data_IF_951186384584
#
_entry.id   IF_951186384584
#
_cell.length_a   1.000
_cell.length_b   1.000
_cell.length_c   1.000
_cell.angle_alpha   90.00
_cell.angle_beta   90.00
_cell.angle_gamma   90.00
#
_symmetry.space_group_name_H-M   'P 1'
#
loop_
_entity.id
_entity.type
_entity.pdbx_description
1 polymer ?
#
# COMPACT_ATOMS: atom_id res chain seq x y z
N UNK A 1 -14.00 -40.54 -18.62
CA UNK A 1 -14.93 -39.00 -18.89
C UNK A 1 -13.71 -38.35 -19.01
N UNK A 2 -13.55 -37.71 -19.56
CA UNK A 2 -12.64 -36.51 -20.44
C UNK A 2 -11.49 -35.98 -20.12
N UNK A 3 -10.14 -36.17 -19.58
CA UNK A 3 -9.54 -35.19 -18.84
C UNK A 3 -8.98 -34.56 -19.64
N UNK A 4 -9.72 -32.98 -19.83
CA UNK A 4 -9.40 -31.96 -21.10
C UNK A 4 -8.68 -31.18 -20.34
N UNK A 5 -7.78 -30.91 -20.27
CA UNK A 5 -6.58 -29.34 -20.10
C UNK A 5 -6.97 -28.83 -21.43
N UNK A 6 -7.92 -27.62 -21.02
CA UNK A 6 -8.36 -26.48 -21.82
C UNK A 6 -7.06 -25.40 -22.16
N UNK A 7 -6.04 -25.95 -22.72
CA UNK A 7 -4.55 -25.42 -23.31
C UNK A 7 -5.14 -24.52 -24.17
N UNK A 8 -4.86 -23.23 -23.46
CA UNK A 8 -5.56 -21.69 -24.62
C UNK A 8 -3.77 -21.76 -25.35
N UNK A 9 -4.10 -22.52 -26.29
CA UNK A 9 -2.75 -22.21 -27.34
C UNK A 9 -2.87 -20.88 -27.94
N UNK A 10 -2.00 -19.48 -27.30
CA UNK A 10 -1.82 -18.67 -27.88
C UNK A 10 -1.43 -18.86 -29.49
N UNK A 11 -2.44 -18.29 -29.96
CA UNK A 11 -2.38 -18.01 -31.32
C UNK A 11 -1.58 -17.15 -32.03
N UNK A 12 -0.79 -16.14 -31.70
CA UNK A 12 0.43 -15.25 -31.85
C UNK A 12 1.29 -15.26 -30.80
N UNK A 13 2.54 -16.03 -31.68
CA UNK A 13 3.83 -15.86 -30.48
C UNK A 13 3.93 -14.60 -29.68
N UNK A 14 3.79 -13.32 -30.27
CA UNK A 14 3.83 -11.56 -29.94
C UNK A 14 3.03 -11.47 -28.76
N UNK A 15 1.62 -12.19 -28.64
CA UNK A 15 0.99 -12.16 -27.37
C UNK A 15 1.15 -12.70 -26.19
N UNK A 16 1.86 -14.23 -26.54
CA UNK A 16 2.71 -14.56 -25.39
C UNK A 16 3.76 -14.29 -24.55
N UNK A 17 4.54 -13.03 -25.56
CA UNK A 17 5.96 -12.39 -25.23
C UNK A 17 4.99 -11.10 -24.37
N UNK A 18 3.92 -10.53 -24.90
CA UNK A 18 3.47 -9.13 -24.57
C UNK A 18 2.31 -9.82 -23.55
N UNK A 19 2.15 -10.86 -22.66
CA UNK A 19 1.73 -11.13 -21.75
C UNK A 19 3.18 -12.03 -20.40
N UNK A 20 3.67 -12.28 -21.32
CA UNK A 20 4.97 -12.42 -20.05
C UNK A 20 5.62 -10.76 -19.69
N UNK A 21 5.46 -9.92 -20.51
CA UNK A 21 6.34 -8.55 -20.08
C UNK A 21 4.73 -8.09 -19.16
N UNK A 22 3.88 -8.21 -19.73
CA UNK A 22 2.73 -7.60 -18.41
C UNK A 22 3.17 -8.27 -17.34
N UNK A 23 3.11 -9.50 -16.87
CA UNK A 23 3.35 -10.34 -15.61
C UNK A 23 4.52 -9.46 -14.82
N UNK A 24 5.49 -9.45 -15.55
CA UNK A 24 6.84 -9.00 -15.18
C UNK A 24 6.90 -7.77 -14.24
N UNK A 25 6.26 -6.84 -15.31
CA UNK A 25 6.08 -5.50 -15.03
C UNK A 25 5.24 -5.40 -13.35
N UNK A 26 3.93 -6.00 -13.67
CA UNK A 26 3.55 -6.09 -12.30
C UNK A 26 4.23 -6.80 -11.45
N UNK A 27 4.72 -7.50 -11.47
CA UNK A 27 5.30 -8.39 -10.30
C UNK A 27 6.46 -7.55 -9.80
N UNK A 28 7.30 -6.99 -10.59
CA UNK A 28 8.48 -6.55 -9.98
C UNK A 28 8.06 -4.86 -9.55
N UNK A 29 7.10 -3.97 -10.07
CA UNK A 29 7.13 -2.75 -10.50
C UNK A 29 5.92 -2.61 -9.17
N UNK A 30 4.97 -3.43 -9.47
CA UNK A 30 3.74 -2.22 -9.03
C UNK A 30 3.19 -3.79 -7.60
N UNK A 31 3.24 -5.14 -7.71
CA UNK A 31 3.09 -5.93 -6.72
C UNK A 31 3.94 -5.35 -5.58
N UNK A 32 3.21 -4.96 -4.24
CA UNK A 32 3.68 -5.10 -2.79
C UNK A 32 3.74 -6.65 -2.06
N UNK A 33 5.06 -6.92 -1.75
CA UNK A 33 5.12 -7.81 -0.86
C UNK A 33 5.28 -7.82 0.88
N UNK A 34 4.30 -8.61 1.21
CA UNK A 34 4.38 -8.70 2.66
C UNK A 34 5.69 -9.20 3.58
N UNK A 35 6.60 -10.23 2.89
CA UNK A 35 8.04 -10.62 3.08
C UNK A 35 8.58 -9.49 2.84
N UNK A 36 8.50 -8.90 1.91
CA UNK A 36 9.36 -7.32 2.07
C UNK A 36 8.80 -6.12 2.65
N UNK A 37 8.27 -6.00 3.90
CA UNK A 37 7.46 -4.76 4.91
C UNK A 37 6.58 -3.92 3.97
N UNK A 38 5.96 -4.87 2.78
CA UNK A 38 4.90 -3.91 1.97
C UNK A 38 6.19 -3.18 0.87
N UNK A 39 6.88 -2.96 0.45
CA UNK A 39 7.92 -2.45 -0.45
C UNK A 39 7.94 -3.51 -2.12
N UNK A 40 8.41 -2.54 -2.97
CA UNK A 40 7.83 -3.92 -4.58
C UNK A 40 9.41 -4.62 -4.79
N UNK A 41 9.27 -5.20 -5.74
CA UNK A 41 10.61 -6.27 -5.77
C UNK A 41 11.53 -5.13 -6.72
N UNK A 42 11.10 -4.66 -7.02
CA UNK A 42 12.34 -3.24 -7.69
C UNK A 42 13.12 -2.79 -6.70
N UNK A 43 12.00 -1.87 -6.04
CA UNK A 43 12.65 -1.15 -5.22
C UNK A 43 13.56 -1.57 -4.12
N UNK A 44 13.15 -3.18 -3.44
CA UNK A 44 14.44 -3.60 -2.89
C UNK A 44 15.51 -4.00 -3.92
N UNK A 45 15.41 -4.25 -5.45
CA UNK A 45 16.26 -4.55 -6.32
C UNK A 45 17.54 -3.24 -6.55
N UNK A 46 16.86 -2.03 -6.70
CA UNK A 46 17.24 -0.64 -6.36
C UNK A 46 17.90 -0.23 -5.19
N UNK A 47 17.53 -0.89 -4.17
CA UNK A 47 17.75 -0.47 -2.61
C UNK A 47 17.01 0.78 -2.01
N UNK A 48 16.35 1.28 -2.74
CA UNK A 48 15.21 1.65 -1.62
C UNK A 48 14.44 1.46 -0.98
N UNK A 49 14.19 0.53 -0.42
CA UNK A 49 13.49 -0.33 0.30
C UNK A 49 13.86 0.65 1.67
N UNK A 50 14.87 0.93 2.04
CA UNK A 50 15.00 1.40 3.57
C UNK A 50 14.65 2.70 3.73
N UNK A 51 15.12 3.47 2.41
CA UNK A 51 14.34 4.83 2.58
C UNK A 51 12.95 4.86 2.42
N UNK A 52 12.27 4.30 1.70
CA UNK A 52 10.52 4.04 1.90
C UNK A 52 10.01 3.93 3.46
N UNK A 53 10.38 2.52 3.52
CA UNK A 53 10.38 1.62 5.30
C UNK A 53 10.07 3.18 6.58
N UNK A 54 11.41 3.62 6.37
CA UNK A 54 11.66 5.03 7.20
C UNK A 54 11.06 5.99 7.58
N UNK A 55 10.68 6.59 6.03
CA UNK A 55 9.86 7.69 5.64
C UNK A 55 8.03 7.46 6.18
N UNK A 56 7.77 6.07 5.57
CA UNK A 56 6.43 5.47 5.93
C UNK A 56 6.30 5.72 7.89
N UNK A 57 7.67 5.07 8.48
CA UNK A 57 7.49 5.19 10.01
C UNK A 57 7.62 6.86 10.50
N UNK A 58 8.58 7.71 9.88
CA UNK A 58 8.37 9.14 10.24
C UNK A 58 6.45 9.55 9.98
N UNK A 59 6.25 9.62 9.11
CA UNK A 59 4.77 9.93 8.63
C UNK A 59 3.31 8.92 9.37
N UNK A 60 3.99 8.22 9.67
CA UNK A 60 3.19 7.49 11.12
C UNK A 60 3.19 7.93 12.15
N UNK A 61 4.15 8.42 12.61
CA UNK A 61 4.48 8.96 13.85
C UNK A 61 3.32 10.61 13.94
N UNK A 62 3.87 11.19 12.72
CA UNK A 62 3.43 12.54 12.40
C UNK A 62 2.09 12.39 12.93
N UNK A 63 1.38 11.24 12.20
CA UNK A 63 0.11 11.69 11.84
C UNK A 63 -0.90 11.06 13.12
N UNK A 64 -0.01 10.10 14.24
CA UNK A 64 -0.38 10.28 15.40
C UNK A 64 -0.62 11.42 16.31
N UNK A 65 0.45 12.00 16.49
CA UNK A 65 0.68 13.19 16.98
C UNK A 65 -0.43 14.01 16.75
N UNK A 66 -0.31 14.52 15.40
CA UNK A 66 -1.61 15.36 14.84
C UNK A 66 -2.61 14.97 15.36
N UNK A 67 -3.25 13.48 14.87
CA UNK A 67 -4.44 13.40 15.62
C UNK A 67 -4.71 12.86 17.13
N UNK A 68 -4.07 12.87 17.97
CA UNK A 68 -3.82 12.50 19.27
C UNK A 68 -4.58 14.86 19.76
N UNK A 69 -3.52 15.85 19.20
CA UNK A 69 -3.60 17.06 18.89
C UNK A 69 -5.06 17.39 18.88
N UNK A 70 -5.70 17.19 17.58
CA UNK A 70 -6.93 16.46 17.43
C UNK A 70 -8.29 16.92 17.77
N UNK A 71 -8.20 15.73 18.56
CA UNK A 71 -8.71 15.01 19.88
C UNK A 71 -8.57 15.84 20.67
N UNK A 72 -7.53 16.41 21.26
CA UNK A 72 -7.41 17.39 22.40
C UNK A 72 -8.22 18.30 22.36
N UNK A 73 -7.88 18.64 21.12
CA UNK A 73 -8.81 20.25 20.95
C UNK A 73 -10.14 20.13 20.86
N UNK A 74 -10.69 18.80 20.44
CA UNK A 74 -12.41 18.12 20.26
C UNK A 74 -12.91 18.58 21.41
N UNK A 75 -12.34 17.47 22.74
CA UNK A 75 -12.57 17.48 23.52
C UNK A 75 -12.28 18.94 24.89
N UNK A 76 -11.67 19.43 24.25
CA UNK A 76 -11.31 20.82 25.13
C UNK A 76 -12.87 21.85 24.82
N UNK A 77 -12.95 21.69 23.55
CA UNK A 77 -13.86 22.36 22.65
C UNK A 77 -15.65 21.82 23.18
N UNK A 78 -15.40 20.72 23.43
CA UNK A 78 -16.68 20.45 23.66
C UNK A 78 -17.15 20.51 25.22
N UNK A 79 -16.26 20.25 26.30
CA UNK A 79 -16.32 21.04 27.25
C UNK A 79 -16.61 22.36 27.62
N UNK A 80 -15.90 23.06 26.93
CA UNK A 80 -16.56 24.50 26.94
C UNK A 80 -17.61 24.64 26.78
N UNK A 81 -18.24 24.15 25.65
CA UNK A 81 -19.60 24.46 25.23
C UNK A 81 -20.61 23.66 25.98
N UNK A 82 -20.78 22.53 26.56
CA UNK A 82 -21.04 22.37 27.93
C UNK A 82 -21.34 22.56 28.97
N UNK A 83 -20.25 23.68 29.49
CA UNK A 83 -19.73 24.51 30.64
C UNK A 83 -20.92 25.56 30.11
N UNK A 84 -20.80 25.93 29.23
CA UNK A 84 -21.98 27.70 28.52
C UNK A 84 -23.25 27.16 28.65
N UNK A 85 -23.71 25.96 28.15
CA UNK A 85 -24.74 25.92 28.03
C UNK A 85 -25.14 25.69 29.53
N UNK A 86 -24.67 25.02 30.77
CA UNK A 86 -25.03 24.67 31.97
C UNK A 86 -25.18 26.06 32.78
N UNK A 87 -25.13 27.47 32.52
CA UNK A 87 -25.10 28.45 32.64
C UNK A 87 -26.66 29.14 32.30
#
# INVERSE_FOLDING_TARGET
MKNRVLLENYYLPGDLERQIGAFVEYHNNERYEESLNNVTPADVYFGRDKSIIRERAQIKIQTIQKCRLQHQKKLHNQTSKTNQSLR
#
